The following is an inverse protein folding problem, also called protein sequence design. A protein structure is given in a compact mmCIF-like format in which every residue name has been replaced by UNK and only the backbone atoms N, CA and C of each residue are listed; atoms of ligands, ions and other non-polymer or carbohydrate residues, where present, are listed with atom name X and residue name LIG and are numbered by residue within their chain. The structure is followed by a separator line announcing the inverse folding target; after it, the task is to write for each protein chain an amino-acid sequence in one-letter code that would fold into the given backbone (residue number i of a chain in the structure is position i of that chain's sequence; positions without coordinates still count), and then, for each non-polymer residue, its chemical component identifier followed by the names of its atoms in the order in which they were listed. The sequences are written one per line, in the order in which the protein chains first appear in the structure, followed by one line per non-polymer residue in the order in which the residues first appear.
data_IF_046579057717
#
_entry.id   IF_046579057717
#
_cell.length_a   1.000
_cell.length_b   1.000
_cell.length_c   1.000
_cell.angle_alpha   90.00
_cell.angle_beta   90.00
_cell.angle_gamma   90.00
#
_symmetry.space_group_name_H-M   'P 1'
#
loop_
_entity.id
_entity.type
_entity.pdbx_description
1 polymer ?
#
# COMPACT_ATOMS: atom_id res chain seq x y z
N UNK A 1 -36.53 22.67 3.60
CA UNK A 1 -35.41 23.83 4.79
C UNK A 1 -35.36 22.58 5.68
N UNK A 2 -33.96 22.02 5.49
CA UNK A 2 -33.30 20.75 6.44
C UNK A 2 -33.43 21.38 7.81
N UNK A 3 -33.52 20.76 8.86
CA UNK A 3 -33.31 20.80 9.98
C UNK A 3 -31.93 20.59 9.87
N UNK A 4 -31.45 21.76 11.00
CA UNK A 4 -30.07 21.51 11.40
C UNK A 4 -29.31 21.10 12.80
N UNK A 5 -28.78 20.07 12.13
CA UNK A 5 -28.04 19.51 13.26
C UNK A 5 -27.25 19.63 13.56
N UNK A 6 -26.62 19.58 15.34
CA UNK A 6 -25.30 20.40 16.30
C UNK A 6 -24.33 19.22 16.28
N UNK A 7 -23.13 19.39 15.75
CA UNK A 7 -22.01 18.30 16.17
C UNK A 7 -21.38 19.07 17.39
N UNK A 8 -21.03 17.89 18.09
CA UNK A 8 -19.92 19.10 19.04
C UNK A 8 -19.16 17.58 19.23
N UNK A 9 -17.85 18.05 19.15
CA UNK A 9 -16.41 17.31 19.56
C UNK A 9 -15.48 17.64 20.11
N UNK A 10 -15.37 17.02 21.04
CA UNK A 10 -13.71 17.66 21.75
C UNK A 10 -12.48 17.41 20.82
N UNK A 11 -12.21 18.40 20.08
CA UNK A 11 -10.91 18.72 19.97
C UNK A 11 -10.06 18.76 20.52
N UNK A 12 -8.39 18.51 20.33
CA UNK A 12 -7.07 18.94 21.25
C UNK A 12 -7.32 20.38 21.03
N UNK A 13 -6.74 21.47 22.01
CA UNK A 13 -6.56 22.86 21.78
C UNK A 13 -5.82 23.31 20.77
N UNK A 14 -4.18 22.44 20.99
CA UNK A 14 -3.63 23.05 19.92
C UNK A 14 -4.27 22.85 18.59
N UNK A 15 -4.50 21.43 18.13
CA UNK A 15 -4.82 21.12 16.99
C UNK A 15 -5.70 22.06 15.88
N UNK A 16 -6.74 22.47 16.84
CA UNK A 16 -7.95 23.10 16.80
C UNK A 16 -6.74 24.75 15.90
N UNK A 17 -6.48 24.93 17.12
CA UNK A 17 -6.04 26.48 17.01
C UNK A 17 -4.75 26.55 15.63
N UNK A 18 -4.00 25.97 15.80
CA UNK A 18 -3.43 25.47 14.36
C UNK A 18 -4.16 25.43 13.14
N UNK A 19 -5.13 24.24 13.05
CA UNK A 19 -5.70 24.37 12.12
C UNK A 19 -7.07 25.37 11.62
N UNK A 20 -7.13 26.39 12.58
CA UNK A 20 -7.95 27.60 12.53
C UNK A 20 -7.01 28.80 11.58
N UNK A 21 -6.25 28.50 12.05
CA UNK A 21 -5.12 29.08 11.30
C UNK A 21 -4.58 28.84 9.82
N UNK A 22 -4.41 27.87 9.30
CA UNK A 22 -4.41 26.99 8.28
C UNK A 22 -5.92 27.24 7.76
N UNK A 23 -7.16 27.21 7.82
CA UNK A 23 -8.05 27.49 7.50
C UNK A 23 -8.87 28.80 7.00
N UNK A 24 -8.27 29.09 8.20
CA UNK A 24 -8.13 31.21 7.54
C UNK A 24 -7.09 31.68 6.94
N UNK A 25 -6.17 31.16 6.52
CA UNK A 25 -5.17 31.48 5.49
C UNK A 25 -6.16 30.90 4.27
N UNK A 26 -6.44 30.01 4.00
CA UNK A 26 -7.43 29.25 3.01
C UNK A 26 -8.86 30.11 2.64
N UNK A 27 -9.34 31.04 3.51
CA UNK A 27 -10.51 31.70 3.19
C UNK A 27 -11.48 30.97 3.53
N UNK A 28 -11.65 29.75 4.15
CA UNK A 28 -12.37 28.57 5.02
C UNK A 28 -13.07 28.86 6.11
N UNK A 29 -14.00 28.86 6.22
CA UNK A 29 -14.93 28.62 7.86
C UNK A 29 -14.30 27.52 8.17
N UNK A 30 -14.18 27.26 9.72
CA UNK A 30 -14.54 25.57 10.25
C UNK A 30 -15.24 24.75 9.64
N UNK A 31 -16.58 25.61 9.83
CA UNK A 31 -17.92 25.20 9.43
C UNK A 31 -18.12 24.65 8.22
N UNK A 32 -17.69 25.85 7.35
CA UNK A 32 -17.81 25.23 5.64
C UNK A 32 -17.19 23.87 5.53
N UNK A 33 -15.73 23.53 6.51
CA UNK A 33 -14.85 22.37 5.76
C UNK A 33 -15.40 21.59 6.31
N UNK A 34 -16.21 21.22 7.49
CA UNK A 34 -16.83 19.99 7.90
C UNK A 34 -18.19 19.91 7.03
N UNK A 35 -18.59 20.93 6.71
CA UNK A 35 -19.89 21.05 5.62
C UNK A 35 -19.48 20.38 4.42
N UNK A 36 -18.31 21.02 3.82
CA UNK A 36 -17.48 20.23 2.51
C UNK A 36 -17.28 18.58 3.04
N UNK A 37 -16.64 17.93 4.28
CA UNK A 37 -16.28 16.60 4.21
C UNK A 37 -17.60 15.79 4.20
N UNK A 38 -18.45 16.14 5.04
CA UNK A 38 -20.01 15.51 4.56
C UNK A 38 -21.27 15.45 3.90
N UNK A 39 -20.76 16.08 2.87
CA UNK A 39 -21.09 16.68 1.05
C UNK A 39 -20.40 15.60 0.39
N UNK A 40 -19.02 15.12 1.02
CA UNK A 40 -18.10 15.01 0.26
C UNK A 40 -18.30 12.66 0.54
N UNK A 41 -18.79 13.08 1.51
CA UNK A 41 -19.26 11.35 1.96
C UNK A 41 -20.47 11.10 1.43
N UNK A 42 -21.54 12.01 1.60
CA UNK A 42 -22.66 11.62 1.04
C UNK A 42 -22.58 11.33 -0.70
N UNK A 43 -22.31 12.23 -1.48
CA UNK A 43 -21.84 12.20 -2.74
C UNK A 43 -20.82 10.74 -3.35
N UNK A 44 -19.89 10.46 -2.43
CA UNK A 44 -19.11 9.37 -2.71
C UNK A 44 -18.90 8.15 -2.36
N UNK A 45 -19.71 7.96 -0.88
CA UNK A 45 -19.97 7.21 -0.14
C UNK A 45 -18.65 6.71 0.51
N UNK A 46 -17.53 7.60 0.27
CA UNK A 46 -16.41 6.78 0.83
C UNK A 46 -15.38 7.73 1.45
N UNK A 47 -14.30 7.88 2.38
CA UNK A 47 -13.65 9.04 2.87
C UNK A 47 -12.65 9.96 1.99
N UNK A 48 -12.33 11.03 1.87
CA UNK A 48 -11.71 12.05 1.15
C UNK A 48 -10.11 11.22 1.80
N UNK A 49 -10.34 10.75 2.55
CA UNK A 49 -8.62 10.39 3.33
C UNK A 49 -8.57 9.20 4.25
N UNK A 50 -7.98 8.29 3.91
CA UNK A 50 -7.58 7.25 5.00
C UNK A 50 -7.49 7.65 6.68
N UNK A 51 -8.65 7.45 7.60
CA UNK A 51 -8.48 7.84 8.78
C UNK A 51 -7.86 6.66 9.43
N UNK A 52 -6.56 7.05 9.94
CA UNK A 52 -5.85 5.97 11.11
C UNK A 52 -6.07 6.76 12.14
N UNK A 53 -7.04 6.00 13.41
CA UNK A 53 -7.64 6.02 15.03
C UNK A 53 -6.23 5.87 15.56
N UNK A 54 -4.97 5.14 14.99
CA UNK A 54 -3.96 5.32 15.94
C UNK A 54 -3.03 6.47 15.81
N UNK A 55 -2.14 6.89 16.66
CA UNK A 55 -1.41 7.81 16.35
C UNK A 55 0.29 6.49 15.95
N UNK A 56 0.07 6.41 14.51
CA UNK A 56 1.27 5.43 14.40
C UNK A 56 2.68 6.46 14.41
N UNK A 57 3.49 6.16 15.10
CA UNK A 57 4.75 7.06 14.89
C UNK A 57 5.43 6.58 13.98
N UNK A 58 6.41 6.96 13.28
CA UNK A 58 7.53 6.63 11.83
C UNK A 58 7.92 5.56 12.20
N UNK A 59 8.09 5.23 13.14
CA UNK A 59 8.74 3.50 13.59
C UNK A 59 7.61 2.74 13.63
N UNK A 60 6.56 2.85 13.60
CA UNK A 60 5.33 1.30 13.64
C UNK A 60 4.76 1.85 12.20
N UNK A 61 4.74 2.64 11.55
CA UNK A 61 4.70 3.12 9.82
C UNK A 61 6.04 1.86 9.53
N UNK A 62 6.86 1.99 9.51
CA UNK A 62 8.38 1.52 8.81
C UNK A 62 8.18 -0.16 9.16
N UNK A 63 8.04 -0.05 10.74
CA UNK A 63 7.68 -1.79 11.02
C UNK A 63 6.44 -2.66 10.15
N UNK A 64 5.39 -1.70 10.17
CA UNK A 64 4.16 -2.08 9.23
C UNK A 64 5.05 -2.27 7.60
N UNK A 65 5.28 -1.52 7.32
CA UNK A 65 6.16 -1.86 5.59
C UNK A 65 6.85 -2.80 5.49
N UNK A 66 7.66 -3.28 7.04
CA UNK A 66 8.59 -4.30 7.25
C UNK A 66 7.91 -5.53 7.08
N UNK A 67 6.80 -5.70 7.72
CA UNK A 67 5.92 -7.17 7.77
C UNK A 67 5.33 -7.01 6.19
N UNK A 68 4.95 -6.13 5.49
CA UNK A 68 4.15 -6.15 4.63
C UNK A 68 5.48 -6.89 3.41
N UNK A 69 6.86 -6.26 3.48
CA UNK A 69 7.79 -6.11 2.78
C UNK A 69 8.24 -8.33 2.93
N UNK A 70 8.44 -8.60 4.27
CA UNK A 70 8.38 -9.91 4.87
C UNK A 70 7.39 -10.70 4.07
N UNK A 71 6.25 -10.54 4.21
CA UNK A 71 5.35 -11.35 3.38
C UNK A 71 4.89 -11.00 1.85
N UNK A 72 5.35 -10.15 0.91
CA UNK A 72 5.51 -9.84 -0.34
C UNK A 72 6.72 -10.58 -0.54
N UNK A 73 7.83 -11.00 0.13
CA UNK A 73 9.28 -11.56 -0.49
C UNK A 73 8.81 -13.04 -0.38
N UNK A 74 8.23 -13.49 1.00
CA UNK A 74 8.07 -14.64 1.09
C UNK A 74 6.81 -15.49 0.09
N UNK A 75 5.30 -14.48 -0.01
CA UNK A 75 4.44 -14.99 -0.72
C UNK A 75 5.03 -15.20 -2.43
N UNK A 76 5.90 -14.38 -2.74
CA UNK A 76 6.67 -14.51 -3.88
C UNK A 76 7.59 -15.71 -4.31
N UNK A 77 8.43 -15.57 -3.47
CA UNK A 77 8.98 -16.91 -3.56
C UNK A 77 8.84 -18.42 -3.53
N UNK A 78 7.53 -18.50 -2.35
CA UNK A 78 6.48 -19.58 -3.06
C UNK A 78 5.79 -19.96 -3.69
N UNK A 79 5.40 -18.68 -4.46
CA UNK A 79 4.55 -19.04 -5.86
C UNK A 79 5.44 -18.95 -6.97
N UNK A 80 6.91 -18.26 -6.89
CA UNK A 80 7.98 -18.74 -7.76
C UNK A 80 8.38 -20.18 -7.80
N UNK A 81 8.51 -20.74 -6.38
CA UNK A 81 8.71 -22.35 -6.48
C UNK A 81 7.93 -23.17 -6.99
N UNK A 82 6.58 -22.85 -6.40
CA UNK A 82 5.71 -23.84 -7.08
C UNK A 82 5.65 -23.86 -8.88
N UNK A 83 5.95 -22.62 -9.27
CA UNK A 83 6.32 -22.63 -10.86
C UNK A 83 7.53 -23.21 -11.56
N UNK A 84 8.58 -23.13 -11.02
CA UNK A 84 10.22 -24.36 -11.47
C UNK A 84 9.26 -25.87 -10.96
N UNK A 85 8.53 -25.87 -9.94
CA UNK A 85 8.30 -27.16 -9.39
C UNK A 85 7.02 -27.56 -10.77
N UNK A 86 6.76 -27.27 -11.33
CA UNK A 86 5.84 -27.36 -12.39
C UNK A 86 4.60 -27.54 -11.34
N UNK A 87 4.30 -26.80 -10.48
CA UNK A 87 3.09 -27.15 -9.72
C UNK A 87 1.89 -26.29 -10.48
N UNK A 88 0.61 -26.71 -10.24
CA UNK A 88 -0.30 -25.83 -10.70
C UNK A 88 -0.99 -24.75 -9.68
N UNK A 89 -0.88 -23.71 -10.19
CA UNK A 89 -1.12 -22.35 -9.65
C UNK A 89 -2.38 -22.27 -9.30
N UNK A 90 -3.11 -22.59 -8.44
CA UNK A 90 -4.25 -22.14 -8.20
C UNK A 90 -4.44 -20.42 -8.24
N UNK A 91 -6.40 -20.59 -8.19
CA UNK A 91 -6.90 -18.56 -8.33
C UNK A 91 -6.51 -18.22 -6.58
N UNK A 92 -6.81 -19.33 -5.84
CA UNK A 92 -6.35 -18.74 -4.78
C UNK A 92 -5.20 -18.28 -4.17
N UNK A 93 -3.56 -18.79 -5.00
CA UNK A 93 -2.85 -18.61 -5.03
C UNK A 93 -1.82 -17.13 -5.60
N UNK A 94 -2.76 -17.14 -6.69
CA UNK A 94 -2.40 -15.65 -7.47
C UNK A 94 -3.09 -15.03 -6.92
N UNK A 95 -4.19 -14.88 -6.45
CA UNK A 95 -5.01 -13.81 -5.67
C UNK A 95 -4.57 -13.38 -4.57
N UNK A 96 -4.42 -14.41 -3.57
CA UNK A 96 -2.98 -14.04 -2.22
C UNK A 96 -1.77 -13.02 -2.86
N UNK A 97 -1.24 -13.60 -3.72
CA UNK A 97 -0.07 -13.08 -4.36
C UNK A 97 -0.19 -11.66 -4.70
N UNK A 98 -1.22 -11.68 -5.41
CA UNK A 98 -1.83 -10.19 -5.90
C UNK A 98 -2.00 -8.96 -4.70
N UNK A 99 -2.57 -9.54 -4.03
CA UNK A 99 -3.21 -8.89 -3.11
C UNK A 99 -2.13 -8.29 -2.13
N UNK A 100 -1.47 -9.13 -2.08
CA UNK A 100 0.25 -8.60 -0.59
C UNK A 100 1.23 -8.00 -1.77
N UNK A 101 1.04 -8.24 -3.12
CA UNK A 101 1.94 -7.00 -3.76
C UNK A 101 1.33 -6.09 -4.03
N UNK A 102 -0.18 -5.56 -4.40
CA UNK A 102 -0.89 -4.51 -4.63
C UNK A 102 -1.26 -3.85 -2.67
N UNK A 103 -1.14 -4.55 -1.35
CA UNK A 103 -0.86 -3.89 -0.35
C UNK A 103 0.29 -3.13 -0.13
N UNK A 104 1.43 -4.23 -0.38
CA UNK A 104 2.65 -3.44 -0.08
C UNK A 104 2.70 -2.36 -0.53
N UNK A 105 2.41 -2.01 -2.10
CA UNK A 105 2.92 -0.76 -3.24
C UNK A 105 1.92 0.22 -2.91
N UNK A 106 0.84 -0.43 -1.81
CA UNK A 106 0.02 1.15 -1.51
C UNK A 106 0.34 1.54 0.00
N UNK A 107 0.97 0.78 0.84
CA UNK A 107 1.65 1.18 2.29
C UNK A 107 3.16 1.90 1.66
N UNK A 108 3.54 1.54 0.79
CA UNK A 108 5.10 1.55 0.66
C UNK A 108 4.50 3.87 -0.19
N UNK A 109 3.50 4.10 -0.84
CA UNK A 109 3.19 5.50 -1.04
C UNK A 109 2.95 5.33 -0.07
N UNK A 110 2.28 5.33 1.20
CA UNK A 110 1.74 6.44 1.63
C UNK A 110 2.89 6.72 2.93
N UNK A 111 4.42 6.22 2.90
CA UNK A 111 5.06 6.48 3.71
C UNK A 111 6.66 7.11 3.16
N UNK A 112 6.45 6.47 1.71
CA UNK A 112 7.45 6.99 0.94
C UNK A 112 8.16 8.32 1.31
N UNK A 113 7.64 9.83 1.33
CA UNK A 113 7.91 10.94 2.01
C UNK A 113 8.16 10.58 3.47
N UNK A 114 7.97 9.92 4.09
CA UNK A 114 8.62 9.58 5.54
C UNK A 114 9.78 9.20 5.31
N UNK A 115 10.08 7.72 4.60
CA UNK A 115 11.02 7.08 4.31
C UNK A 115 12.19 7.69 3.96
N UNK A 116 12.46 8.32 3.03
CA UNK A 116 13.88 9.54 2.53
C UNK A 116 13.75 10.25 3.71
N UNK A 117 13.59 10.67 4.96
CA UNK A 117 13.93 11.51 5.85
C UNK A 117 14.24 10.74 6.84
N UNK A 118 14.22 9.08 6.97
CA UNK A 118 14.66 8.50 7.75
C UNK A 118 15.85 7.41 7.10
N UNK A 119 16.03 7.57 6.08
CA UNK A 119 16.87 7.14 5.75
C UNK A 119 18.34 6.69 6.19
N UNK A 120 18.80 7.18 7.65
CA UNK A 120 20.06 6.69 8.17
C UNK A 120 20.09 5.47 9.04
N UNK A 121 19.72 4.73 8.61
CA UNK A 121 20.18 3.34 9.27
C UNK A 121 18.97 2.10 8.71
N UNK A 122 18.44 2.15 7.55
CA UNK A 122 17.63 1.13 7.46
C UNK A 122 18.56 -0.08 6.50
N UNK A 123 18.17 -1.26 7.03
CA UNK A 123 18.98 -2.70 6.62
C UNK A 123 18.18 -2.73 5.05
N UNK A 124 16.77 -2.31 4.75
CA UNK A 124 16.47 -2.46 3.44
C UNK A 124 16.34 -1.40 2.49
N UNK A 125 17.20 -1.60 1.34
CA UNK A 125 16.75 -0.92 -0.11
C UNK A 125 14.91 -0.74 -0.36
N UNK A 126 14.73 0.00 0.05
CA UNK A 126 13.47 0.43 0.09
C UNK A 126 12.71 0.81 -1.35
N UNK A 127 13.53 1.31 -2.44
CA UNK A 127 13.36 2.07 -3.53
C UNK A 127 13.86 0.43 -4.21
N UNK A 128 14.08 -0.56 -4.02
CA UNK A 128 14.55 -1.54 -4.76
C UNK A 128 13.86 -2.83 -4.85
N UNK A 129 13.33 -2.92 -3.38
CA UNK A 129 11.75 -3.30 -3.20
C UNK A 129 10.40 -3.23 -3.59
N UNK A 130 10.54 -1.66 -3.86
CA UNK A 130 9.34 -1.57 -4.62
C UNK A 130 9.05 -1.12 -5.83
N UNK A 131 10.27 -1.66 -6.27
CA UNK A 131 10.60 -1.47 -7.86
C UNK A 131 10.70 -3.12 -8.05
N UNK A 132 10.73 -4.14 -7.40
CA UNK A 132 10.75 -5.23 -7.79
C UNK A 132 9.02 -5.56 -7.34
N UNK A 133 8.05 -4.82 -6.61
CA UNK A 133 6.76 -4.91 -6.33
C UNK A 133 6.43 -4.67 -7.81
N UNK A 134 6.27 -3.52 -7.92
CA UNK A 134 5.88 -3.36 -8.94
C UNK A 134 6.24 -4.07 -10.06
N UNK A 135 7.62 -4.65 -10.24
CA UNK A 135 7.53 -5.83 -12.01
C UNK A 135 6.89 -6.62 -11.55
N UNK A 136 6.65 -7.35 -10.39
CA UNK A 136 5.63 -8.45 -9.93
C UNK A 136 4.43 -8.00 -10.63
N UNK A 137 4.15 -7.32 -9.78
CA UNK A 137 2.84 -6.25 -10.26
C UNK A 137 2.23 -6.87 -11.76
N UNK A 138 3.15 -6.06 -12.58
CA UNK A 138 3.04 -5.63 -13.51
C UNK A 138 2.92 -7.47 -14.55
N UNK A 139 4.03 -7.92 -14.11
CA UNK A 139 3.99 -9.53 -14.47
C UNK A 139 2.56 -10.44 -14.20
N UNK A 140 2.49 -10.24 -13.44
CA UNK A 140 1.21 -10.86 -12.29
C UNK A 140 -0.32 -10.46 -13.45
N UNK A 141 -0.28 -9.11 -13.89
CA UNK A 141 -1.41 -8.64 -14.79
C UNK A 141 -1.59 -9.09 -15.85
N UNK A 142 -0.06 -9.30 -16.74
CA UNK A 142 -0.07 -9.20 -18.02
C UNK A 142 0.59 -9.80 -18.51
N UNK A 143 0.97 -11.75 -17.78
CA UNK A 143 1.68 -12.56 -18.28
C UNK A 143 0.64 -13.75 -18.10
N UNK A 144 0.18 -13.66 -17.03
CA UNK A 144 -0.32 -15.01 -16.19
C UNK A 144 -1.39 -15.03 -17.44
N UNK A 145 -1.73 -16.13 -17.80
CA UNK A 145 -2.46 -16.84 -19.00
C UNK A 145 -3.55 -17.84 -17.23
N UNK A 146 -4.65 -18.50 -18.20
CA UNK A 146 -5.33 -19.81 -17.92
C UNK A 146 -5.57 -20.55 -18.49
N UNK A 147 -5.34 -21.73 -18.82
CA UNK A 147 -6.20 -22.48 -19.37
C UNK A 147 -6.50 -23.97 -18.64
N UNK A 148 -7.75 -24.41 -19.10
CA UNK A 148 -8.99 -25.45 -18.15
C UNK A 148 -8.25 -26.73 -17.51
N UNK A 149 -7.34 -26.98 -18.32
CA UNK A 149 -6.78 -28.34 -17.78
C UNK A 149 -5.46 -28.25 -16.89
N UNK A 150 -4.77 -26.61 -16.75
CA UNK A 150 -3.62 -26.33 -15.98
C UNK A 150 -3.48 -25.53 -15.42
N UNK A 151 -4.88 -25.20 -15.08
CA UNK A 151 -5.15 -23.80 -13.71
C UNK A 151 -4.35 -22.25 -14.48
N UNK A 152 -3.51 -21.91 -14.01
CA UNK A 152 -2.70 -20.52 -14.25
C UNK A 152 -1.15 -21.14 -14.02
N UNK A 153 -0.69 -20.20 -15.71
CA UNK A 153 0.47 -20.51 -15.50
C UNK A 153 1.43 -18.97 -16.41
N UNK A 154 2.62 -19.00 -16.03
CA UNK A 154 3.12 -17.96 -16.48
C UNK A 154 3.78 -18.60 -18.22
N UNK A 155 4.08 -18.08 -18.73
CA UNK A 155 4.97 -18.41 -20.57
C UNK A 155 6.81 -18.00 -19.83
N UNK A 156 7.20 -18.78 -20.72
CA UNK A 156 8.61 -18.37 -20.40
C UNK A 156 9.13 -16.98 -19.75
N UNK A 157 8.81 -16.15 -20.94
CA UNK A 157 9.17 -14.48 -21.12
C UNK A 157 8.50 -13.97 -19.71
N UNK A 158 7.37 -14.56 -18.96
CA UNK A 158 6.66 -14.28 -17.86
C UNK A 158 7.58 -14.59 -16.60
N UNK A 159 7.71 -15.65 -16.32
CA UNK A 159 8.68 -16.44 -16.12
C UNK A 159 10.10 -15.45 -15.38
N UNK A 160 11.04 -15.32 -16.75
CA UNK A 160 12.17 -14.86 -16.75
C UNK A 160 12.21 -13.14 -15.73
N UNK A 161 10.79 -12.74 -16.15
CA UNK A 161 10.30 -11.43 -15.46
C UNK A 161 9.94 -11.04 -14.10
N UNK A 162 9.32 -12.14 -13.59
CA UNK A 162 9.14 -12.40 -12.38
C UNK A 162 10.44 -12.94 -11.80
N UNK A 163 11.41 -13.59 -11.82
CA UNK A 163 12.68 -14.06 -11.59
C UNK A 163 13.40 -12.98 -11.24
N UNK A 164 13.45 -11.86 -12.26
CA UNK A 164 13.91 -10.80 -11.92
C UNK A 164 13.23 -9.89 -10.95
N UNK A 165 11.58 -9.69 -11.22
CA UNK A 165 11.24 -9.28 -9.77
C UNK A 165 11.94 -9.78 -8.42
N UNK A 166 11.55 -11.06 -7.82
CA UNK A 166 11.76 -11.87 -6.91
C UNK A 166 13.09 -11.73 -6.61
N UNK A 167 14.31 -11.53 -6.91
CA UNK A 167 16.08 -10.86 -7.32
C UNK A 167 15.69 -9.56 -6.80
N UNK A 168 14.84 -8.81 -7.43
CA UNK A 168 14.90 -7.29 -7.04
C UNK A 168 14.83 -7.28 -5.71
N UNK A 169 13.25 -8.18 -5.02
CA UNK A 169 12.99 -8.36 -3.79
C UNK A 169 13.92 -8.82 -2.94
N UNK A 170 14.78 -9.60 -3.17
CA UNK A 170 15.56 -10.60 -2.07
C UNK A 170 16.79 -9.55 -1.80
N UNK A 171 17.19 -9.41 -2.93
CA UNK A 171 18.34 -8.30 -2.86
C UNK A 171 18.31 -6.83 -2.34
N UNK A 172 17.24 -6.38 -1.73
CA UNK A 172 16.69 -5.44 -0.93
C UNK A 172 17.05 -5.10 0.16
N UNK A 173 17.51 -6.66 0.92
CA UNK A 173 18.22 -6.65 2.06
C UNK A 173 19.53 -6.33 2.02
N UNK A 174 20.09 -5.28 2.12
CA UNK A 174 22.12 -5.41 2.68
C UNK A 174 22.07 -6.26 3.71
N UNK A 175 23.01 -7.45 3.00
CA UNK A 175 23.46 -8.18 4.04
C UNK A 175 25.06 -7.44 4.73
N UNK A 176 24.13 -7.22 5.85
CA UNK A 176 24.96 -7.48 7.15
C UNK A 176 26.59 -8.63 7.67
#
# INVERSE_FOLDING_TARGET
MGEQAQIGVKVDKNLKDEVDEILRSLGIKPTTAINGLYHYILQHRELPFIINTHVNKPSNLLSNLFMDYLLLKNTLCDFYLKIEQAEQITENNLDLLKHVVREFIANFRQIENALYKLNSGNIIDWKKAFNGAKRAFYVLETHVRFETCQGHYLEDSGIIKLSLALKMIAEAETNT
#
